data_IF_459285442301
#
_entry.id   IF_459285442301
#
_cell.length_a   1.000
_cell.length_b   1.000
_cell.length_c   1.000
_cell.angle_alpha   90.00
_cell.angle_beta   90.00
_cell.angle_gamma   90.00
#
_symmetry.space_group_name_H-M   'P 1'
#
loop_
_entity.id
_entity.type
_entity.pdbx_description
1 polymer ?
#
# COMPACT_ATOMS: atom_id res chain seq x y z
N UNK A 1 2.70 2.21 1.74
CA UNK A 1 1.72 2.66 2.41
C UNK A 1 0.71 2.73 1.30
N UNK A 2 -0.30 2.02 1.11
CA UNK A 2 -1.22 2.36 0.24
C UNK A 2 -2.31 3.22 0.41
N UNK A 3 -3.27 4.16 -0.10
CA UNK A 3 -4.83 4.25 0.46
C UNK A 3 -4.97 5.71 1.24
N UNK A 4 -3.68 6.37 1.00
CA UNK A 4 -3.43 7.96 1.62
C UNK A 4 -3.70 9.07 0.71
N UNK A 5 -4.16 10.32 1.09
CA UNK A 5 -4.00 11.05 0.46
C UNK A 5 -2.71 11.98 0.89
N UNK A 6 -2.38 12.90 0.22
CA UNK A 6 -1.11 14.23 0.56
C UNK A 6 -1.44 14.80 2.16
N UNK A 7 -2.65 15.23 1.82
CA UNK A 7 -3.19 15.94 3.64
C UNK A 7 -2.98 15.05 4.73
N UNK A 8 -2.99 13.14 4.85
CA UNK A 8 -2.54 12.52 5.58
C UNK A 8 -1.19 12.01 5.70
N UNK A 9 -0.23 12.66 4.44
CA UNK A 9 1.10 12.10 4.90
C UNK A 9 1.66 12.67 6.35
N UNK A 10 1.46 13.67 6.85
CA UNK A 10 1.67 13.83 8.31
C UNK A 10 1.48 13.10 9.40
N UNK A 11 0.54 12.47 9.21
CA UNK A 11 -0.25 11.35 9.89
C UNK A 11 0.15 10.34 9.86
N UNK A 12 0.31 9.86 8.64
CA UNK A 12 1.54 8.23 8.56
C UNK A 12 2.71 8.28 8.92
N UNK A 13 3.43 9.68 8.88
CA UNK A 13 4.69 10.04 9.12
C UNK A 13 4.65 9.74 10.33
N UNK A 14 4.10 11.05 11.24
CA UNK A 14 4.18 11.47 13.13
C UNK A 14 3.27 10.08 13.34
N UNK A 15 2.43 9.22 13.10
CA UNK A 15 1.82 8.25 13.82
C UNK A 15 2.21 7.08 13.32
N UNK A 16 1.76 6.23 11.89
CA UNK A 16 1.79 5.32 12.24
C UNK A 16 3.39 4.23 11.48
N UNK A 17 4.31 5.48 11.51
CA UNK A 17 5.86 5.22 11.68
C UNK A 17 6.19 5.08 13.05
N UNK A 18 5.78 5.73 13.65
CA UNK A 18 6.15 6.25 15.00
C UNK A 18 5.78 4.81 15.62
N UNK A 19 4.09 4.30 15.96
CA UNK A 19 4.16 3.01 16.17
C UNK A 19 4.46 1.78 15.89
N UNK A 20 4.89 1.63 14.65
CA UNK A 20 6.16 0.93 14.09
C UNK A 20 7.08 0.84 14.93
N UNK A 21 7.55 1.69 15.14
CA UNK A 21 9.38 2.24 16.13
C UNK A 21 9.03 1.66 17.34
N UNK A 22 7.66 1.85 18.08
CA UNK A 22 7.29 1.55 19.29
C UNK A 22 7.49 0.20 19.22
N UNK A 23 6.81 -0.31 18.27
CA UNK A 23 6.54 -1.93 18.27
C UNK A 23 7.54 -2.69 18.28
N UNK A 24 8.86 -2.21 17.29
CA UNK A 24 10.17 -2.55 17.60
C UNK A 24 10.88 -2.65 18.47
N UNK A 25 10.81 -1.45 19.59
CA UNK A 25 11.15 -1.53 21.07
C UNK A 25 10.92 -2.01 22.26
N UNK A 26 9.45 -2.63 21.78
CA UNK A 26 8.64 -3.82 22.61
C UNK A 26 9.36 -4.72 22.36
N UNK A 27 9.47 -5.35 20.93
CA UNK A 27 10.25 -6.53 21.10
C UNK A 27 11.58 -6.94 21.33
N UNK A 28 12.71 -5.80 21.19
CA UNK A 28 13.68 -5.94 22.17
C UNK A 28 14.12 -4.34 22.04
N UNK A 29 13.85 -3.67 23.15
CA UNK A 29 13.91 -2.55 23.56
C UNK A 29 15.89 -1.84 22.92
N UNK A 30 16.86 -2.84 22.62
CA UNK A 30 17.75 -2.00 21.90
C UNK A 30 17.78 -2.12 20.59
N UNK A 31 16.60 -2.77 20.02
CA UNK A 31 16.20 -2.91 18.42
C UNK A 31 15.95 -1.76 17.82
N UNK A 32 16.65 -0.74 17.23
CA UNK A 32 16.74 0.08 16.36
C UNK A 32 16.59 -0.18 14.81
N UNK A 33 16.08 -0.36 14.25
CA UNK A 33 16.37 -0.75 12.77
C UNK A 33 16.32 0.45 12.14
N UNK A 34 16.72 0.97 10.62
CA UNK A 34 16.80 1.78 9.73
C UNK A 34 15.27 1.65 9.20
N UNK A 35 14.48 2.60 8.81
CA UNK A 35 13.18 2.74 8.33
C UNK A 35 12.81 3.67 6.89
N UNK A 36 12.39 3.14 5.77
CA UNK A 36 12.43 3.85 4.50
C UNK A 36 10.09 3.74 4.28
N UNK A 37 9.80 5.31 4.46
CA UNK A 37 8.54 5.56 4.24
C UNK A 37 8.23 5.69 2.56
N UNK A 38 7.02 4.93 1.85
CA UNK A 38 7.05 4.90 0.71
C UNK A 38 5.72 4.99 1.26
N UNK A 39 4.81 6.00 0.18
CA UNK A 39 3.41 6.15 0.51
C UNK A 39 3.34 5.54 -1.44
N UNK A 40 2.63 5.15 -2.18
CA UNK A 40 2.03 5.00 -3.62
C UNK A 40 0.52 5.12 -3.96
N UNK A 41 0.30 5.77 -4.71
CA UNK A 41 -1.29 6.67 -5.05
C UNK A 41 -1.35 6.05 -6.44
N UNK A 42 -2.05 5.59 -6.71
CA UNK A 42 -2.88 4.75 -8.06
C UNK A 42 -4.18 6.00 -8.83
N UNK A 43 -4.38 6.12 -7.50
CA UNK A 43 -5.73 7.07 -8.06
C UNK A 43 -5.50 8.50 -7.95
N UNK A 44 -5.02 8.88 -9.57
CA UNK A 44 -4.10 10.38 -9.27
C UNK A 44 -4.81 10.80 -10.97
N UNK A 45 -5.15 12.04 -11.20
CA UNK A 45 -4.95 12.20 -12.59
C UNK A 45 -4.64 12.46 -13.65
N UNK A 46 -2.87 12.25 -12.69
CA UNK A 46 -1.80 12.48 -14.09
C UNK A 46 -1.62 10.93 -15.14
N UNK A 47 -1.27 11.39 -16.42
CA UNK A 47 -1.00 10.71 -17.42
C UNK A 47 0.12 10.77 -18.31
N UNK A 48 0.63 9.61 -18.85
CA UNK A 48 1.70 10.14 -19.66
C UNK A 48 1.53 9.73 -21.11
N UNK A 49 2.23 10.27 -22.17
CA UNK A 49 1.70 9.70 -23.15
C UNK A 49 3.15 10.43 -24.27
N UNK A 50 3.00 9.16 -25.32
CA UNK A 50 4.21 9.68 -26.21
C UNK A 50 4.19 10.29 -27.45
N UNK A 51 4.69 11.68 -27.74
CA UNK A 51 4.27 12.24 -28.20
C UNK A 51 4.12 11.69 -29.95
N UNK A 52 3.00 11.86 -30.82
CA UNK A 52 2.75 11.22 -32.02
C UNK A 52 2.34 9.92 -31.98
N UNK A 53 1.77 8.94 -30.80
CA UNK A 53 1.52 7.72 -30.77
C UNK A 53 0.62 7.76 -30.27
N UNK A 54 -0.39 6.73 -30.66
CA UNK A 54 -1.72 6.44 -29.40
C UNK A 54 -1.33 5.38 -28.77
N UNK A 55 0.07 5.05 -28.27
CA UNK A 55 0.37 3.90 -27.38
C UNK A 55 0.70 4.72 -26.55
N UNK A 56 0.41 3.45 -25.02
CA UNK A 56 0.67 4.02 -23.40
C UNK A 56 2.48 4.33 -23.63
N UNK A 57 2.82 5.29 -22.84
CA UNK A 57 4.34 5.31 -22.28
C UNK A 57 4.77 3.44 -22.11
N UNK A 58 6.18 3.14 -22.46
CA UNK A 58 6.79 1.76 -22.33
C UNK A 58 6.67 1.35 -21.29
N UNK A 59 6.61 0.12 -20.69
CA UNK A 59 6.59 -0.49 -18.89
C UNK A 59 8.24 -0.18 -18.46
N UNK A 60 7.89 0.35 -17.19
CA UNK A 60 9.31 0.66 -16.47
C UNK A 60 9.46 2.34 -16.77
N UNK A 61 8.50 2.67 -17.26
CA UNK A 61 8.98 4.46 -18.01
C UNK A 61 8.65 5.22 -16.26
N UNK A 62 9.81 6.00 -15.69
CA UNK A 62 10.36 6.75 -14.55
C UNK A 62 9.86 8.30 -15.11
N UNK A 63 9.31 8.95 -13.98
CA UNK A 63 9.51 10.57 -14.18
C UNK A 63 9.17 11.32 -13.10
N UNK A 64 10.49 11.24 -12.65
CA UNK A 64 10.75 12.38 -11.48
C UNK A 64 11.18 13.25 -11.49
N UNK A 65 10.92 14.55 -12.13
CA UNK A 65 11.42 15.67 -12.73
C UNK A 65 10.26 16.63 -13.68
N UNK A 66 9.91 17.97 -13.02
CA UNK A 66 9.65 18.65 -14.01
C UNK A 66 7.76 18.48 -13.40
N UNK A 67 7.04 17.36 -13.37
CA UNK A 67 5.57 17.56 -12.98
C UNK A 67 5.21 16.99 -11.46
N UNK A 68 6.99 16.19 -10.96
CA UNK A 68 6.98 16.09 -9.78
C UNK A 68 6.96 17.48 -9.07
N UNK A 69 7.05 16.76 -7.22
CA UNK A 69 6.79 17.83 -6.25
C UNK A 69 8.47 18.84 -6.18
N UNK A 70 8.09 20.04 -5.80
CA UNK A 70 9.56 20.62 -6.11
C UNK A 70 10.75 20.56 -5.28
N UNK A 71 10.28 20.02 -3.88
CA UNK A 71 10.56 20.10 -2.93
C UNK A 71 10.42 18.61 -1.94
N UNK A 72 10.34 17.57 -2.33
CA UNK A 72 10.02 16.56 -2.08
C UNK A 72 9.92 15.41 -2.67
N UNK A 73 10.67 14.26 -2.10
CA UNK A 73 11.12 13.28 -2.77
C UNK A 73 10.00 12.38 -3.76
N UNK A 74 9.59 12.43 -4.57
CA UNK A 74 8.39 11.81 -5.18
C UNK A 74 9.08 11.30 -6.99
N UNK A 75 8.09 10.63 -6.94
CA UNK A 75 8.09 9.81 -8.75
C UNK A 75 7.07 9.47 -9.27
N UNK A 76 6.97 9.30 -10.67
CA UNK A 76 6.12 8.40 -11.29
C UNK A 76 6.48 7.19 -12.09
N UNK A 77 5.80 6.27 -12.26
CA UNK A 77 6.62 4.71 -12.20
C UNK A 77 5.19 4.24 -13.17
N UNK A 78 5.10 4.07 -14.73
CA UNK A 78 4.44 3.22 -15.14
C UNK A 78 5.11 1.36 -14.89
N UNK A 79 4.86 0.77 -14.27
CA UNK A 79 5.40 -0.22 -14.11
C UNK A 79 5.08 -1.35 -14.82
N UNK A 80 3.89 -1.35 -15.79
CA UNK A 80 3.20 -2.52 -16.85
C UNK A 80 2.93 -1.68 -17.82
N UNK A 81 2.67 -2.89 -18.79
CA UNK A 81 1.78 -2.52 -19.94
C UNK A 81 0.33 -2.92 -19.46
N UNK A 82 0.06 -1.28 -19.73
CA UNK A 82 -1.21 -1.26 -19.44
C UNK A 82 -2.34 -1.86 -21.00
N UNK A 83 -2.88 -3.08 -20.61
CA UNK A 83 -3.42 -4.24 -22.00
C UNK A 83 -4.70 -3.03 -22.80
N UNK A 84 -5.56 -2.33 -21.85
CA UNK A 84 -6.90 -1.76 -22.24
C UNK A 84 -6.98 0.52 -22.02
N UNK A 85 -6.67 1.44 -22.80
CA UNK A 85 -6.91 2.32 -22.36
C UNK A 85 -5.61 3.10 -21.82
N UNK A 86 -5.76 3.93 -21.40
CA UNK A 86 -4.57 4.95 -20.95
C UNK A 86 -4.07 4.56 -19.72
N UNK A 87 -2.57 4.17 -19.72
CA UNK A 87 -2.00 3.18 -18.57
C UNK A 87 -2.17 4.42 -17.99
N UNK A 88 -2.35 4.09 -16.30
CA UNK A 88 -1.89 4.91 -15.28
C UNK A 88 -1.16 5.08 -14.62
N UNK A 89 0.36 5.55 -14.57
CA UNK A 89 1.24 5.39 -13.42
C UNK A 89 0.86 5.59 -12.21
N UNK A 90 1.95 4.93 -11.35
CA UNK A 90 1.59 5.00 -10.35
C UNK A 90 2.68 5.97 -9.39
N UNK A 91 1.91 7.16 -8.17
CA UNK A 91 2.99 8.11 -8.09
C UNK A 91 3.20 7.21 -6.33
N UNK A 92 4.49 7.48 -6.25
CA UNK A 92 5.05 6.84 -5.47
C UNK A 92 5.64 8.14 -4.55
N UNK A 93 5.70 8.46 -3.43
CA UNK A 93 6.50 9.69 -2.57
C UNK A 93 6.87 9.00 -1.57
N UNK A 94 8.45 9.56 -1.21
CA UNK A 94 9.19 9.64 0.01
C UNK A 94 8.99 9.96 0.58
N UNK A 95 8.39 9.56 2.13
CA UNK A 95 8.27 10.56 2.94
C UNK A 95 8.89 10.28 3.93
N UNK A 96 10.02 8.97 4.33
CA UNK A 96 10.78 9.21 4.87
C UNK A 96 11.73 8.46 4.34
N UNK A 97 13.23 8.25 4.99
CA UNK A 97 14.60 7.42 4.46
C UNK A 97 15.42 7.65 5.29
N UNK A 98 15.89 6.83 5.89
CA UNK A 98 16.88 6.47 7.38
C UNK A 98 17.94 5.83 6.40
N UNK A 99 17.61 5.02 5.39
CA UNK A 99 18.28 3.94 5.12
C UNK A 99 19.48 4.66 4.00
N UNK A 100 19.07 5.85 2.78
CA UNK A 100 19.77 6.56 2.38
C UNK A 100 19.68 6.15 0.99
N UNK A 101 18.77 5.52 0.45
CA UNK A 101 18.29 5.36 -0.56
C UNK A 101 18.78 6.59 -1.86
N UNK A 102 19.87 6.47 -2.99
CA UNK A 102 19.44 6.73 -4.38
C UNK A 102 18.56 7.11 -5.28
N UNK A 103 18.15 7.93 -5.65
CA UNK A 103 16.70 7.87 -6.58
C UNK A 103 16.97 6.40 -7.32
N UNK A 104 17.76 6.53 -8.05
CA UNK A 104 17.95 5.30 -9.22
C UNK A 104 17.73 3.88 -7.86
N UNK A 105 18.61 3.59 -7.23
CA UNK A 105 18.00 2.27 -6.11
C UNK A 105 17.00 2.38 -5.71
N UNK A 106 16.38 3.39 -5.49
CA UNK A 106 14.76 3.12 -4.62
C UNK A 106 13.65 2.59 -6.09
N UNK A 107 13.62 3.86 -7.33
CA UNK A 107 13.00 3.41 -8.27
C UNK A 107 13.41 1.79 -9.00
N UNK A 108 14.88 1.47 -8.79
CA UNK A 108 14.69 0.06 -9.59
C UNK A 108 14.29 -0.85 -8.34
N UNK A 109 13.81 -0.81 -7.31
CA UNK A 109 13.75 -1.37 -6.19
C UNK A 109 12.01 -1.34 -6.09
N UNK A 110 11.51 -0.29 -6.20
CA UNK A 110 10.23 -0.38 -6.27
C UNK A 110 9.66 -0.99 -7.83
N UNK A 111 10.24 -0.76 -9.13
CA UNK A 111 10.17 -1.34 -10.20
C UNK A 111 9.95 -3.31 -9.79
N UNK A 112 11.36 -3.65 -9.35
CA UNK A 112 11.66 -5.00 -8.95
C UNK A 112 10.02 -6.08 -8.68
N UNK A 113 9.95 -4.74 -7.57
CA UNK A 113 8.67 -5.49 -6.53
C UNK A 113 7.58 -5.66 -7.03
N UNK A 114 7.16 -4.34 -8.35
CA UNK A 114 6.15 -5.31 -9.58
C UNK A 114 6.16 -6.11 -9.92
N UNK A 115 7.17 -7.32 -10.17
CA UNK A 115 7.21 -8.02 -10.93
C UNK A 115 7.34 -9.94 -9.87
N UNK A 116 7.44 -9.28 -8.63
CA UNK A 116 7.22 -10.28 -7.53
C UNK A 116 5.85 -11.25 -7.23
N UNK A 117 4.50 -10.43 -7.85
CA UNK A 117 3.31 -10.81 -7.90
C UNK A 117 3.23 -12.12 -8.26
N UNK A 118 2.38 -13.27 -7.38
CA UNK A 118 2.88 -14.93 -7.37
C UNK A 118 1.53 -14.84 -8.17
N UNK A 119 0.39 -14.17 -8.37
CA UNK A 119 -0.98 -14.59 -8.81
C UNK A 119 -0.93 -13.68 -10.36
N UNK A 120 0.39 -13.30 -10.96
CA UNK A 120 0.49 -12.67 -12.24
C UNK A 120 1.76 -13.05 -13.20
N UNK A 121 2.31 -13.56 -14.53
CA UNK A 121 3.49 -13.70 -15.00
C UNK A 121 4.41 -12.70 -15.22
N UNK A 122 3.32 -11.03 -15.33
CA UNK A 122 3.51 -9.92 -15.58
C UNK A 122 3.88 -8.94 -14.85
N UNK A 123 4.61 -7.67 -15.21
CA UNK A 123 4.78 -6.38 -13.35
C UNK A 123 3.05 -6.10 -13.49
N UNK A 124 3.05 -6.16 -12.27
CA UNK A 124 1.62 -5.08 -11.61
C UNK A 124 1.57 -3.80 -12.00
N UNK A 125 1.18 -3.00 -11.78
CA UNK A 125 0.93 -1.63 -11.63
C UNK A 125 1.65 -0.69 -10.36
N UNK A 126 1.93 -1.66 -9.04
CA UNK A 126 2.09 -1.42 -7.99
C UNK A 126 2.62 -2.60 -7.44
N UNK A 127 3.60 -1.99 -6.43
CA UNK A 127 4.50 -3.12 -5.80
C UNK A 127 3.86 -4.58 -5.06
N UNK A 128 4.00 -5.30 -5.21
CA UNK A 128 3.34 -6.83 -4.48
C UNK A 128 3.06 -6.24 -3.17
N UNK A 129 4.11 -5.94 -2.49
CA UNK A 129 3.73 -6.14 -0.73
C UNK A 129 2.22 -4.87 -0.80
N UNK A 130 1.70 -4.22 -2.03
CA UNK A 130 0.44 -3.28 -1.48
C UNK A 130 -0.40 -4.59 -2.21
N UNK A 131 -0.35 -5.06 -3.18
CA UNK A 131 -1.19 -6.28 -3.62
C UNK A 131 -1.94 -7.54 -2.58
N UNK A 132 -0.95 -7.77 -1.76
CA UNK A 132 -0.95 -8.71 -0.59
C UNK A 132 -1.71 -8.43 0.21
N UNK A 133 -1.43 -7.12 1.17
CA UNK A 133 -1.77 -5.92 2.15
C UNK A 133 -3.44 -5.99 1.33
N UNK A 134 -3.76 -5.58 -0.08
CA UNK A 134 -5.53 -5.63 -0.06
C UNK A 134 -5.99 -6.96 -0.34
N UNK A 135 -5.31 -7.76 -0.73
CA UNK A 135 -5.88 -9.75 -0.56
C UNK A 135 -6.28 -9.67 0.61
N UNK A 136 -5.00 -9.29 1.73
CA UNK A 136 -5.62 -10.12 2.88
C UNK A 136 -6.71 -9.55 3.58
N UNK A 137 -6.76 -7.75 3.18
CA UNK A 137 -7.69 -6.58 3.89
C UNK A 137 -9.19 -7.73 3.13
N UNK A 138 -8.90 -7.75 2.06
CA UNK A 138 -10.26 -8.28 1.65
C UNK A 138 -10.88 -9.33 2.24
N UNK A 139 -9.71 -10.47 2.28
CA UNK A 139 -10.09 -11.80 3.00
C UNK A 139 -11.04 -11.43 4.28
N UNK A 140 -10.29 -10.53 4.79
CA UNK A 140 -10.78 -10.36 6.41
C UNK A 140 -11.88 -9.98 6.44
N UNK A 141 -12.01 -9.06 5.53
CA UNK A 141 -13.48 -8.36 5.44
C UNK A 141 -14.23 -9.00 4.83
N UNK A 142 -14.20 -10.36 4.59
CA UNK A 142 -15.25 -11.68 4.82
C UNK A 142 -15.86 -12.05 5.58
N UNK A 143 -14.51 -12.54 6.62
CA UNK A 143 -14.50 -12.86 8.05
C UNK A 143 -15.78 -12.36 9.10
N UNK A 144 -15.46 -10.97 8.75
CA UNK A 144 -16.44 -10.09 9.70
C UNK A 144 -17.24 -10.24 9.25
N UNK A 145 -17.80 -9.74 7.75
CA UNK A 145 -18.99 -9.94 7.31
C UNK A 145 -19.92 -11.04 7.62
N UNK A 146 -19.33 -12.49 7.47
CA UNK A 146 -19.62 -13.52 8.01
C UNK A 146 -20.28 -13.91 9.56
N UNK A 147 -19.54 -13.25 10.51
CA UNK A 147 -19.81 -12.75 11.47
C UNK A 147 -21.04 -12.32 12.24
N UNK A 148 -21.11 -10.80 11.54
CA UNK A 148 -21.96 -9.75 11.66
C UNK A 148 -23.48 -10.62 10.96
N UNK A 149 -23.29 -11.62 9.74
CA UNK A 149 -24.37 -12.64 9.58
C UNK A 149 -24.99 -13.58 10.07
N UNK A 150 -24.13 -14.18 11.19
CA UNK A 150 -24.18 -14.64 12.68
C UNK A 150 -24.98 -14.40 13.73
N UNK A 151 -24.48 -13.37 13.91
CA UNK A 151 -25.01 -12.58 14.63
C UNK A 151 -26.30 -11.85 14.74
N UNK A 152 -26.63 -11.51 13.69
CA UNK A 152 -27.96 -11.15 12.98
C UNK A 152 -29.00 -12.17 13.00
N UNK A 153 -28.81 -13.50 12.99
CA UNK A 153 -29.46 -14.22 13.21
C UNK A 153 -29.93 -14.99 15.15
N UNK A 154 -29.46 -13.92 15.53
CA UNK A 154 -29.91 -13.73 16.92
C UNK A 154 -30.42 -13.08 17.71
N UNK A 155 -32.20 -12.99 18.09
CA UNK A 155 -32.64 -11.73 18.26
C UNK A 155 -32.17 -11.03 19.43
N UNK A 156 -32.83 -9.59 19.43
CA UNK A 156 -33.51 -8.74 20.34
C UNK A 156 -32.40 -8.13 21.30
N UNK A 157 -32.36 -6.38 21.59
CA UNK A 157 -32.33 -5.78 22.47
C UNK A 157 -31.22 -4.55 22.20
N UNK A 158 -31.70 -3.43 21.86
CA UNK A 158 -31.25 -2.09 21.62
C UNK A 158 -30.63 -1.60 23.12
N UNK A 159 -29.47 -1.06 22.47
CA UNK A 159 -29.12 -0.19 23.69
C UNK A 159 -27.75 1.21 22.90
N UNK A 160 -28.10 2.36 22.60
CA UNK A 160 -27.55 3.43 21.99
C UNK A 160 -26.71 3.63 23.40
N UNK A 161 -25.31 3.49 23.42
CA UNK A 161 -24.66 4.59 23.93
C UNK A 161 -23.38 4.96 22.98
N UNK A 162 -23.64 6.46 23.11
CA UNK A 162 -22.56 7.68 22.40
C UNK A 162 -21.00 7.02 23.20
N UNK A 163 -20.71 5.93 22.96
CA UNK A 163 -18.87 6.15 23.24
C UNK A 163 -18.55 5.55 21.22
N UNK A 164 -17.21 6.18 21.22
CA UNK A 164 -16.06 5.46 20.12
C UNK A 164 -16.78 4.37 20.17
N UNK A 165 -16.95 3.52 18.86
CA UNK A 165 -17.59 2.91 18.32
C UNK A 165 -15.96 1.67 18.37
N UNK A 166 -16.42 0.21 19.54
CA UNK A 166 -14.95 -0.25 19.98
C UNK A 166 -14.90 -0.94 18.73
N UNK A 167 -13.45 -0.76 18.13
CA UNK A 167 -12.82 -1.17 17.46
C UNK A 167 -12.91 -3.22 17.66
N UNK A 168 -13.86 -3.55 16.35
CA UNK A 168 -14.02 -5.11 16.62
C UNK A 168 -12.73 -5.90 16.33
N UNK A 169 -12.23 -6.78 17.31
CA UNK A 169 -11.04 -7.37 17.30
C UNK A 169 -11.08 -8.32 15.99
N UNK A 170 -9.86 -8.18 15.56
CA UNK A 170 -10.01 -8.85 14.36
C UNK A 170 -9.90 -10.62 14.64
N UNK A 171 -10.72 -11.60 13.45
CA UNK A 171 -10.47 -13.06 14.20
C UNK A 171 -9.08 -13.55 14.21
N UNK A 172 -8.77 -14.23 15.20
CA UNK A 172 -7.48 -14.53 15.18
C UNK A 172 -7.10 -15.45 14.14
N UNK A 173 -6.51 -16.20 13.05
CA UNK A 173 -5.88 -16.90 12.38
C UNK A 173 -5.97 -18.28 13.04
N UNK A 174 -6.03 -19.62 12.46
CA UNK A 174 -5.43 -20.86 13.42
C UNK A 174 -4.07 -20.92 13.13
N UNK A 175 -3.70 -21.80 14.04
CA UNK A 175 -1.79 -21.51 13.77
C UNK A 175 -1.25 -22.24 13.01
N UNK A 176 -2.15 -22.98 11.94
CA UNK A 176 -1.64 -23.72 10.61
C UNK A 176 -1.48 -22.89 9.30
N UNK A 177 -2.34 -21.98 9.76
CA UNK A 177 -2.28 -20.71 8.77
C UNK A 177 -1.92 -19.22 9.04
N UNK A 178 -1.76 -19.02 9.95
CA UNK A 178 -1.20 -17.65 10.58
C UNK A 178 0.16 -17.11 9.85
N UNK A 179 0.70 -17.79 9.29
CA UNK A 179 2.49 -17.62 8.49
C UNK A 179 2.43 -18.16 7.04
N UNK A 180 0.93 -18.33 6.34
CA UNK A 180 0.46 -18.77 5.15
C UNK A 180 0.17 -17.31 4.42
N UNK A 181 0.66 -17.26 2.93
CA UNK A 181 -0.34 -16.50 2.06
C UNK A 181 -1.90 -17.18 1.81
N UNK A 182 -2.59 -17.17 2.95
CA UNK A 182 -3.95 -17.64 2.76
C UNK A 182 -4.92 -16.67 2.01
N UNK A 183 -4.59 -15.54 1.60
CA UNK A 183 -5.51 -14.26 1.21
C UNK A 183 -4.94 -14.47 -0.65
N UNK A 184 -3.81 -15.18 -0.99
CA UNK A 184 -3.75 -15.20 -2.43
C UNK A 184 -4.34 -16.33 -3.30
#
# INVERSE_FOLDING_TARGET
RDGVSESQFTQVLNIELDQIIEACKFLDENWSPKFTLIVAQKNHHTKFFVPGSQNNVPPGTVVDNAVCHPRNNDFYMCAHAGMIGTTRPTHYHILHDEIGFSADDLQELVHSLSYVYQRSTTAISVVAPICYAHLAAAQVSQFIKFDEMSETSSSHGGHTSAGSAPVPELPRLHNKVRSSMFFC
#
